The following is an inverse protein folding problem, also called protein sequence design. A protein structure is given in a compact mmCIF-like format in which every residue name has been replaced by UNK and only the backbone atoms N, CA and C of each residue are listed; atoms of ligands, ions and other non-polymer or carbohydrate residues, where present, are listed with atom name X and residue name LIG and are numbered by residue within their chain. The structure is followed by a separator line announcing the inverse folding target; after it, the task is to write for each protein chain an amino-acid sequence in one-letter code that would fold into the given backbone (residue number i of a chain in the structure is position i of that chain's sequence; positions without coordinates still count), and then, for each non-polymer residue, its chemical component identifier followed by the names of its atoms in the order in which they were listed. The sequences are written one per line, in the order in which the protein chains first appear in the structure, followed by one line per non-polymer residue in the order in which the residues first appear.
data_IF_605817815751
#
_entry.id   IF_605817815751
#
_cell.length_a   1.000
_cell.length_b   1.000
_cell.length_c   1.000
_cell.angle_alpha   90.00
_cell.angle_beta   90.00
_cell.angle_gamma   90.00
#
_symmetry.space_group_name_H-M   'P 1'
#
loop_
_entity.id
_entity.type
_entity.pdbx_description
1 polymer ?
#
# COMPACT_ATOMS: atom_id res chain seq x y z
N UNK A 1 -76.00 35.55 16.59
CA UNK A 1 -75.22 34.26 16.58
C UNK A 1 -73.58 34.40 16.05
N UNK A 2 -73.15 35.30 15.13
CA UNK A 2 -71.55 35.72 14.98
C UNK A 2 -70.71 35.62 16.28
N UNK A 3 -70.50 36.21 17.22
CA UNK A 3 -70.22 36.77 18.29
C UNK A 3 -70.14 35.13 19.10
N UNK A 4 -71.07 34.82 19.87
CA UNK A 4 -71.16 33.17 20.29
C UNK A 4 -70.03 32.48 19.65
N UNK A 5 -70.01 32.01 18.22
CA UNK A 5 -69.05 31.33 17.23
C UNK A 5 -67.60 31.73 17.46
N UNK A 6 -67.47 32.77 17.41
CA UNK A 6 -66.15 33.45 17.54
C UNK A 6 -65.85 33.46 19.22
N UNK A 7 -66.24 33.40 20.13
CA UNK A 7 -65.93 33.19 21.20
C UNK A 7 -65.56 32.01 21.81
N UNK A 8 -66.37 30.55 21.02
CA UNK A 8 -65.89 29.33 21.11
C UNK A 8 -64.54 29.11 19.88
N UNK A 9 -64.48 29.79 19.34
CA UNK A 9 -63.14 29.21 18.15
C UNK A 9 -62.41 29.81 19.07
N UNK A 10 -62.04 30.69 19.61
CA UNK A 10 -60.96 31.55 20.19
C UNK A 10 -60.37 30.61 21.53
N UNK A 11 -61.85 29.88 22.14
CA UNK A 11 -61.93 28.92 23.39
C UNK A 11 -61.01 27.62 22.67
N UNK A 12 -61.25 27.91 21.42
CA UNK A 12 -60.58 26.10 20.86
C UNK A 12 -58.90 26.21 20.40
N UNK A 13 -59.43 27.69 20.06
CA UNK A 13 -57.56 27.83 19.63
C UNK A 13 -56.46 27.86 21.22
N UNK A 14 -57.14 28.11 22.10
CA UNK A 14 -56.70 28.64 22.87
C UNK A 14 -56.02 27.32 23.61
N UNK A 15 -57.05 26.04 23.98
CA UNK A 15 -56.85 24.78 23.94
C UNK A 15 -55.73 24.19 23.33
N UNK A 16 -56.06 24.19 21.82
CA UNK A 16 -54.74 23.79 21.44
C UNK A 16 -53.66 24.16 21.43
N UNK A 17 -52.97 25.65 22.07
CA UNK A 17 -52.11 25.50 21.99
C UNK A 17 -51.65 25.54 23.51
N UNK A 18 -52.58 25.24 24.49
CA UNK A 18 -51.93 24.58 25.74
C UNK A 18 -51.43 23.21 25.34
N UNK A 19 -52.34 22.02 24.78
CA UNK A 19 -52.03 20.88 24.29
C UNK A 19 -50.33 20.89 23.44
N UNK A 20 -50.14 21.98 22.32
CA UNK A 20 -49.07 21.83 22.13
C UNK A 20 -47.66 22.73 23.21
N UNK A 21 -47.96 22.97 24.03
CA UNK A 21 -47.00 23.51 24.78
C UNK A 21 -46.42 22.54 25.82
N UNK A 22 -48.15 21.65 26.17
CA UNK A 22 -47.74 19.89 26.97
C UNK A 22 -46.56 18.78 26.70
N UNK A 23 -47.16 18.81 25.08
CA UNK A 23 -46.60 18.04 24.09
C UNK A 23 -45.22 18.25 23.86
N UNK A 24 -44.36 19.59 23.45
CA UNK A 24 -43.43 19.93 23.72
C UNK A 24 -42.66 19.83 25.38
N UNK A 25 -43.34 19.94 26.34
CA UNK A 25 -42.82 19.54 27.89
C UNK A 25 -42.68 18.65 27.76
N UNK A 26 -43.53 17.78 27.49
CA UNK A 26 -43.55 16.28 27.52
C UNK A 26 -42.08 15.62 27.00
N UNK A 27 -41.98 16.12 25.89
CA UNK A 27 -41.08 15.88 24.96
C UNK A 27 -39.92 16.05 24.96
N UNK A 28 -39.36 17.29 25.74
CA UNK A 28 -38.39 17.95 26.04
C UNK A 28 -37.76 17.30 27.57
N UNK A 29 -38.93 17.26 28.68
CA UNK A 29 -38.54 16.00 30.11
C UNK A 29 -38.21 14.44 29.45
N UNK A 30 -38.84 13.98 28.14
CA UNK A 30 -38.26 12.82 27.74
C UNK A 30 -36.72 12.20 27.54
N UNK A 31 -36.08 13.61 26.61
CA UNK A 31 -35.09 14.04 25.97
C UNK A 31 -34.00 14.32 27.00
N UNK A 32 -34.62 15.44 27.73
CA UNK A 32 -33.60 15.37 29.30
C UNK A 32 -33.48 14.45 30.17
N UNK A 33 -34.51 13.71 30.51
CA UNK A 33 -34.19 12.42 30.98
C UNK A 33 -33.31 11.11 30.46
N UNK A 34 -33.74 11.11 29.09
CA UNK A 34 -32.90 9.82 28.45
C UNK A 34 -31.47 10.43 28.36
N UNK A 35 -31.27 11.74 27.92
CA UNK A 35 -29.56 12.19 27.87
C UNK A 35 -29.20 12.60 29.14
N UNK A 36 -29.33 12.98 30.44
CA UNK A 36 -29.09 12.67 31.93
C UNK A 36 -28.45 10.72 32.38
N UNK A 37 -29.43 10.06 32.05
CA UNK A 37 -29.43 8.47 32.19
C UNK A 37 -28.08 7.61 31.20
N UNK A 38 -27.97 8.57 29.70
CA UNK A 38 -26.91 8.01 29.13
C UNK A 38 -25.52 8.96 29.68
N UNK A 39 -25.55 10.03 30.09
CA UNK A 39 -24.46 10.83 30.44
C UNK A 39 -23.95 10.44 31.79
N UNK A 40 -25.04 9.67 32.79
CA UNK A 40 -25.06 9.10 33.85
C UNK A 40 -23.86 7.59 33.65
N UNK A 41 -24.92 6.79 32.87
CA UNK A 41 -24.30 5.38 32.40
C UNK A 41 -22.50 5.39 31.60
N UNK A 42 -22.28 6.78 31.11
CA UNK A 42 -21.23 6.89 30.68
C UNK A 42 -20.02 7.36 31.86
N UNK A 43 -20.12 8.17 32.58
CA UNK A 43 -19.72 8.92 33.90
C UNK A 43 -19.64 7.12 34.58
N UNK A 44 -20.19 6.58 35.08
CA UNK A 44 -20.05 5.36 35.76
C UNK A 44 -19.34 4.21 35.21
N UNK A 45 -19.44 4.21 33.88
CA UNK A 45 -18.89 3.43 33.15
C UNK A 45 -16.89 3.28 33.11
N UNK A 46 -16.58 5.09 33.27
CA UNK A 46 -15.67 5.57 33.36
C UNK A 46 -14.87 5.74 34.44
N UNK A 47 -15.92 6.26 35.55
CA UNK A 47 -15.22 6.69 37.20
C UNK A 47 -14.90 4.89 37.96
N UNK A 48 -15.88 4.00 36.95
CA UNK A 48 -15.48 2.36 37.48
C UNK A 48 -14.24 1.86 36.50
N UNK A 49 -14.31 2.16 35.16
CA UNK A 49 -13.00 1.40 34.67
C UNK A 49 -12.13 1.74 34.63
N UNK A 50 -11.94 3.34 34.73
CA UNK A 50 -10.47 4.06 35.16
C UNK A 50 -9.59 3.57 35.98
N UNK A 51 -9.58 3.00 37.46
CA UNK A 51 -9.38 2.34 38.60
C UNK A 51 -8.57 1.08 37.91
N UNK A 52 -9.86 0.34 37.28
CA UNK A 52 -8.94 -1.06 37.20
C UNK A 52 -8.29 -1.18 36.06
N UNK A 53 -7.58 0.06 35.43
CA UNK A 53 -6.88 -0.65 34.68
C UNK A 53 -5.59 -0.05 34.37
N UNK A 54 -5.58 0.26 35.82
CA UNK A 54 -3.85 0.99 36.19
C UNK A 54 -3.05 -0.36 37.55
N UNK A 55 -3.42 -1.73 37.43
CA UNK A 55 -2.40 -2.45 38.34
C UNK A 55 -2.65 -3.92 37.35
N UNK A 56 -1.44 -3.38 36.45
CA UNK A 56 -0.56 -4.74 36.15
C UNK A 56 0.69 -4.32 36.42
N UNK A 57 0.70 -5.61 37.79
CA UNK A 57 1.99 -6.32 37.92
C UNK A 57 1.53 -7.57 39.04
N UNK A 58 1.75 -8.70 39.15
CA UNK A 58 1.17 -9.77 39.53
C UNK A 58 -0.41 -10.73 39.57
N UNK A 59 -1.04 -11.01 38.58
CA UNK A 59 -1.44 -12.17 38.92
C UNK A 59 -2.54 -12.85 39.90
N UNK A 60 -2.68 -11.98 40.82
CA UNK A 60 -3.82 -12.46 41.77
C UNK A 60 -4.96 -11.26 41.43
N UNK A 61 -5.92 -11.43 40.43
CA UNK A 61 -6.78 -10.47 39.93
C UNK A 61 -7.72 -9.98 41.62
N UNK A 62 -7.88 -9.38 41.89
CA UNK A 62 -8.64 -9.17 43.00
C UNK A 62 -10.60 -9.57 42.69
N UNK A 63 -10.83 -10.33 43.59
CA UNK A 63 -12.49 -10.36 43.20
C UNK A 63 -13.03 -9.31 43.71
N UNK A 64 -14.37 -8.76 42.52
CA UNK A 64 -14.70 -8.06 43.39
C UNK A 64 -15.59 -7.95 44.06
N UNK A 65 -16.65 -7.20 44.94
CA UNK A 65 -16.99 -7.02 45.84
C UNK A 65 -18.70 -7.70 45.04
N UNK A 66 -19.63 -8.47 45.43
CA UNK A 66 -20.85 -8.56 45.56
C UNK A 66 -21.46 -7.19 44.84
N UNK A 67 -21.61 -6.52 45.71
CA UNK A 67 -22.62 -5.26 45.38
C UNK A 67 -21.90 -4.55 43.75
N UNK A 68 -20.41 -4.72 43.69
CA UNK A 68 -19.72 -4.54 42.54
C UNK A 68 -20.38 -5.38 41.39
N UNK A 69 -20.11 -6.01 41.53
CA UNK A 69 -20.02 -7.61 40.56
C UNK A 69 -21.89 -7.25 39.89
N UNK A 70 -22.73 -6.92 41.02
CA UNK A 70 -23.90 -6.63 40.87
C UNK A 70 -24.32 -5.66 39.76
N UNK A 71 -23.63 -4.23 40.05
CA UNK A 71 -23.60 -2.90 39.67
C UNK A 71 -23.25 -3.03 38.15
N UNK A 72 -21.62 -4.05 38.20
CA UNK A 72 -21.09 -3.88 36.79
C UNK A 72 -22.03 -4.68 35.94
N UNK A 73 -23.01 -6.15 36.21
CA UNK A 73 -23.92 -6.70 35.43
C UNK A 73 -25.25 -5.98 34.76
N UNK A 74 -25.29 -5.20 35.57
CA UNK A 74 -26.91 -4.76 35.22
C UNK A 74 -26.31 -3.55 34.19
N UNK A 75 -25.07 -2.81 34.39
CA UNK A 75 -24.78 -2.49 33.19
C UNK A 75 -24.40 -2.95 31.88
N UNK A 76 -23.92 -4.28 31.83
CA UNK A 76 -23.13 -5.00 30.83
C UNK A 76 -24.29 -5.60 29.90
N UNK A 77 -25.46 -6.78 31.24
CA UNK A 77 -27.21 -6.36 30.37
C UNK A 77 -27.71 -5.07 29.34
N UNK A 78 -27.30 -4.15 29.89
CA UNK A 78 -27.97 -2.56 29.48
C UNK A 78 -27.16 -2.37 28.08
N UNK A 79 -25.84 -3.28 27.94
CA UNK A 79 -25.15 -3.28 26.55
C UNK A 79 -25.34 -4.53 25.44
N UNK A 80 -25.72 -5.47 26.00
CA UNK A 80 -26.12 -6.94 25.37
C UNK A 80 -27.39 -5.84 24.61
N UNK A 81 -28.95 -5.11 25.66
CA UNK A 81 -29.90 -4.73 24.92
C UNK A 81 -29.65 -3.69 24.09
N UNK A 82 -29.02 -2.94 24.21
CA UNK A 82 -28.13 -1.67 22.88
C UNK A 82 -27.80 -2.88 21.44
N UNK A 83 -26.61 -3.32 22.09
CA UNK A 83 -26.47 -4.24 20.56
C UNK A 83 -27.50 -4.92 20.18
N UNK A 84 -28.66 -5.55 21.02
CA UNK A 84 -29.36 -6.22 20.29
C UNK A 84 -30.51 -5.11 19.44
N UNK A 85 -30.51 -4.23 19.51
CA UNK A 85 -31.59 -3.31 19.73
C UNK A 85 -30.66 -2.77 18.17
N UNK A 86 -29.31 -2.56 18.16
CA UNK A 86 -28.67 -2.21 16.60
C UNK A 86 -28.43 -3.40 15.54
N UNK A 87 -28.28 -4.64 16.19
CA UNK A 87 -28.99 -5.72 15.56
C UNK A 87 -29.97 -5.63 14.27
N UNK A 88 -31.14 -5.09 15.03
CA UNK A 88 -32.69 -5.23 14.15
C UNK A 88 -32.89 -3.96 13.62
N UNK A 89 -31.78 -2.83 13.56
CA UNK A 89 -31.64 -1.92 12.83
C UNK A 89 -31.21 -1.80 12.14
N UNK A 90 -29.65 -2.87 12.16
CA UNK A 90 -28.86 -3.09 10.99
C UNK A 90 -29.02 -4.66 10.89
N UNK A 91 -30.18 -4.91 10.26
CA UNK A 91 -30.06 -6.55 9.66
C UNK A 91 -29.52 -6.79 8.20
N UNK A 92 -28.24 -7.63 8.12
CA UNK A 92 -27.59 -8.32 6.56
C UNK A 92 -28.65 -9.25 6.17
N UNK A 93 -29.15 -8.62 5.34
CA UNK A 93 -30.23 -9.50 4.31
C UNK A 93 -29.25 -10.37 3.42
N UNK A 94 -28.97 -11.50 4.11
CA UNK A 94 -28.92 -12.80 2.77
C UNK A 94 -29.82 -13.09 2.13
N UNK A 95 -29.50 -12.64 0.85
CA UNK A 95 -30.69 -13.63 -0.15
C UNK A 95 -30.22 -15.18 -0.02
N UNK A 96 -31.06 -15.92 1.14
CA UNK A 96 -31.22 -16.81 1.68
C UNK A 96 -32.14 -17.33 2.89
N UNK A 97 -33.50 -17.65 2.10
CA UNK A 97 -34.46 -18.68 2.87
C UNK A 97 -35.10 -18.27 3.92
N UNK A 98 -36.50 -17.76 4.29
CA UNK A 98 -37.60 -18.55 4.58
C UNK A 98 -37.94 -17.81 6.07
N UNK A 99 -39.05 -16.97 5.96
CA UNK A 99 -40.34 -16.87 6.78
C UNK A 99 -40.07 -16.25 8.47
N UNK A 100 -39.68 -15.07 8.40
CA UNK A 100 -40.72 -14.24 9.05
C UNK A 100 -40.24 -12.64 9.35
N UNK A 101 -41.08 -11.87 8.68
CA UNK A 101 -40.50 -10.32 8.58
C UNK A 101 -40.77 -10.36 7.33
N UNK A 102 -40.72 -10.33 6.15
CA UNK A 102 -41.02 -9.75 4.52
C UNK A 102 -41.09 -8.46 4.70
N UNK A 103 -41.79 -8.02 5.58
CA UNK A 103 -42.57 -6.70 5.43
C UNK A 103 -41.81 -5.63 5.97
N UNK A 104 -40.81 -5.65 6.73
CA UNK A 104 -39.86 -4.82 7.66
C UNK A 104 -39.23 -4.17 6.59
N UNK A 105 -37.87 -5.45 6.57
CA UNK A 105 -36.80 -5.43 5.45
C UNK A 105 -37.08 -4.93 4.55
N UNK A 106 -38.42 -5.27 3.52
CA UNK A 106 -38.22 -5.13 2.35
C UNK A 106 -38.62 -3.43 2.43
N UNK A 107 -39.31 -2.56 3.13
CA UNK A 107 -39.56 -1.39 3.49
C UNK A 107 -38.09 -0.71 3.33
N UNK A 108 -37.05 -1.00 4.17
CA UNK A 108 -36.34 -0.37 4.57
C UNK A 108 -35.11 -0.59 3.25
N UNK A 109 -35.10 -1.53 2.28
CA UNK A 109 -34.45 -1.83 1.79
C UNK A 109 -34.79 -1.19 0.56
N UNK A 110 -36.06 -0.54 0.08
CA UNK A 110 -36.60 0.02 -0.86
C UNK A 110 -36.48 1.72 -0.61
N UNK A 111 -35.92 1.95 0.06
CA UNK A 111 -35.86 3.68 0.41
C UNK A 111 -34.41 3.95 0.23
N UNK A 112 -33.22 3.09 0.47
CA UNK A 112 -32.09 3.34 0.23
C UNK A 112 -31.32 2.43 -0.89
N UNK A 113 -32.21 1.98 -1.59
CA UNK A 113 -31.75 1.60 -3.13
C UNK A 113 -31.23 2.16 -4.39
N UNK A 114 -31.84 3.21 -4.60
CA UNK A 114 -31.67 4.12 -5.06
C UNK A 114 -30.33 4.88 -5.65
N UNK A 115 -29.52 5.32 -4.35
CA UNK A 115 -28.48 5.92 -4.43
C UNK A 115 -27.12 5.01 -4.27
N UNK A 116 -27.26 3.77 -4.11
CA UNK A 116 -25.71 2.82 -3.78
C UNK A 116 -25.02 2.05 -4.90
N UNK A 117 -25.81 2.23 -5.93
CA UNK A 117 -25.12 0.94 -7.08
C UNK A 117 -24.02 0.95 -7.26
N UNK A 118 -22.85 1.77 -7.31
CA UNK A 118 -21.25 1.47 -7.69
C UNK A 118 -20.55 1.26 -6.33
N UNK A 119 -20.94 1.43 -4.83
CA UNK A 119 -20.11 1.07 -4.16
C UNK A 119 -20.48 -0.07 -3.67
N UNK A 120 -21.34 -1.37 -4.00
CA UNK A 120 -22.32 -2.07 -3.61
C UNK A 120 -21.32 -3.28 -2.77
N UNK A 121 -20.37 -3.94 -3.75
CA UNK A 121 -19.74 -5.18 -3.41
C UNK A 121 -18.81 -4.94 -1.64
N UNK A 122 -18.03 -3.36 -1.91
CA UNK A 122 -17.02 -3.17 -0.68
C UNK A 122 -18.10 -2.89 0.88
N UNK A 123 -18.99 -2.52 0.56
CA UNK A 123 -20.27 -1.92 1.35
C UNK A 123 -20.67 -3.64 1.88
N UNK A 124 -21.04 -4.39 1.24
CA UNK A 124 -22.06 -5.50 1.78
C UNK A 124 -20.90 -6.00 2.38
N UNK A 125 -19.72 -6.00 2.20
CA UNK A 125 -18.33 -6.81 3.18
C UNK A 125 -18.25 -6.07 4.49
N UNK A 126 -18.10 -4.47 4.29
CA UNK A 126 -18.00 -4.02 5.79
C UNK A 126 -19.29 -4.09 6.55
N UNK A 127 -20.31 -4.23 6.08
CA UNK A 127 -21.96 -4.94 6.97
C UNK A 127 -21.55 -5.85 7.68
N UNK A 128 -21.10 -6.78 7.13
CA UNK A 128 -20.32 -8.60 7.18
C UNK A 128 -19.85 -8.59 8.55
N UNK A 129 -18.86 -7.28 8.39
CA UNK A 129 -17.85 -7.46 9.08
C UNK A 129 -18.78 -6.54 10.37
N UNK A 130 -18.99 -5.23 10.34
CA UNK A 130 -19.97 -4.55 11.72
C UNK A 130 -20.81 -5.56 12.20
N UNK A 131 -21.54 -6.58 11.69
CA UNK A 131 -22.30 -7.33 11.90
C UNK A 131 -21.64 -8.61 13.36
N UNK A 132 -20.06 -8.83 12.29
CA UNK A 132 -19.70 -9.86 12.80
C UNK A 132 -18.91 -9.02 14.53
N UNK A 133 -18.31 -7.94 13.96
CA UNK A 133 -17.70 -7.08 15.12
C UNK A 133 -18.69 -7.40 16.22
N UNK A 134 -20.21 -6.83 15.70
CA UNK A 134 -21.06 -6.88 16.66
C UNK A 134 -21.42 -7.60 17.20
N UNK A 135 -21.56 -8.93 16.85
CA UNK A 135 -22.10 -10.18 17.78
C UNK A 135 -20.85 -10.62 19.04
N UNK A 136 -19.49 -10.39 18.00
CA UNK A 136 -18.65 -10.82 18.94
C UNK A 136 -18.45 -10.02 20.32
N UNK A 137 -18.20 -9.32 20.20
CA UNK A 137 -18.69 -8.03 21.19
C UNK A 137 -20.09 -7.85 22.02
N UNK A 138 -21.10 -8.61 21.90
CA UNK A 138 -22.35 -9.21 22.28
C UNK A 138 -21.55 -10.32 23.21
N UNK A 139 -21.00 -11.22 22.33
CA UNK A 139 -20.76 -12.57 23.27
C UNK A 139 -19.42 -12.79 24.39
N UNK A 140 -18.11 -11.54 24.37
CA UNK A 140 -17.43 -10.64 25.38
C UNK A 140 -18.28 -10.28 26.33
N UNK A 141 -19.21 -9.72 26.44
CA UNK A 141 -20.41 -9.04 27.39
C UNK A 141 -21.09 -10.27 27.97
N UNK A 142 -21.78 -10.97 27.49
CA UNK A 142 -22.08 -11.73 27.58
C UNK A 142 -21.44 -12.92 28.75
N UNK A 143 -20.23 -13.03 28.35
CA UNK A 143 -19.60 -14.16 28.91
C UNK A 143 -18.83 -13.44 30.15
N UNK A 144 -18.41 -12.12 29.98
CA UNK A 144 -18.30 -11.64 31.18
C UNK A 144 -18.73 -11.14 32.10
N UNK A 145 -20.42 -10.94 31.99
CA UNK A 145 -21.59 -11.18 32.94
C UNK A 145 -21.46 -11.94 33.70
N UNK A 146 -21.78 -13.34 32.76
CA UNK A 146 -21.97 -14.55 33.52
C UNK A 146 -20.69 -15.08 34.55
N UNK A 147 -19.25 -14.59 33.95
CA UNK A 147 -18.04 -14.40 35.03
C UNK A 147 -17.98 -14.29 36.28
N UNK A 148 -18.89 -11.89 35.78
CA UNK A 148 -18.87 -11.72 37.13
C UNK A 148 -19.70 -12.15 37.74
N UNK A 149 -20.64 -12.62 37.76
CA UNK A 149 -22.19 -13.45 38.33
C UNK A 149 -21.60 -14.47 38.85
N UNK A 150 -20.79 -15.25 38.32
CA UNK A 150 -20.57 -16.98 38.64
C UNK A 150 -19.16 -16.56 39.71
N UNK A 151 -18.57 -15.78 39.67
CA UNK A 151 -16.86 -15.58 39.93
C UNK A 151 -16.52 -14.56 40.93
N UNK A 152 -17.14 -13.08 40.45
CA UNK A 152 -16.70 -12.24 40.72
C UNK A 152 -15.53 -11.38 40.44
N UNK A 153 -15.33 -12.00 38.74
CA UNK A 153 -14.27 -11.91 37.94
C UNK A 153 -14.62 -11.35 36.20
N UNK A 154 -13.63 -10.81 35.70
CA UNK A 154 -14.04 -10.04 34.59
C UNK A 154 -12.27 -10.62 33.15
N UNK A 155 -11.89 -11.77 33.98
CA UNK A 155 -10.92 -12.42 33.20
C UNK A 155 -11.25 -12.67 31.46
N UNK A 156 -12.90 -12.51 31.11
CA UNK A 156 -12.79 -13.33 29.93
C UNK A 156 -12.60 -11.72 28.92
N UNK A 157 -12.49 -10.81 29.12
CA UNK A 157 -12.53 -9.87 29.06
C UNK A 157 -10.95 -9.39 28.44
N UNK A 158 -10.35 -10.04 29.51
CA UNK A 158 -8.94 -9.47 29.21
C UNK A 158 -8.25 -10.37 28.32
N UNK A 159 -8.89 -11.95 28.41
CA UNK A 159 -8.62 -13.08 27.21
C UNK A 159 -8.94 -12.39 25.98
N UNK A 160 -10.28 -11.77 26.36
CA UNK A 160 -10.57 -11.35 24.60
C UNK A 160 -9.97 -10.45 23.92
N UNK A 161 -9.33 -9.36 24.87
CA UNK A 161 -8.39 -8.06 24.70
C UNK A 161 -7.40 -8.65 23.88
N UNK A 162 -6.36 -10.02 24.85
CA UNK A 162 -5.32 -10.20 24.51
C UNK A 162 -5.39 -10.57 22.66
N UNK A 163 -6.57 -11.90 22.96
CA UNK A 163 -6.99 -12.39 21.56
C UNK A 163 -6.60 -11.53 20.38
N UNK A 164 -7.07 -10.01 20.53
CA UNK A 164 -7.13 -9.16 19.46
C UNK A 164 -5.85 -8.70 19.37
N UNK A 165 -5.30 -8.14 20.34
CA UNK A 165 -4.04 -7.55 20.30
C UNK A 165 -3.01 -8.58 19.46
N UNK A 166 -3.04 -9.97 19.66
CA UNK A 166 -2.74 -10.92 19.18
C UNK A 166 -3.20 -10.95 17.44
N UNK A 167 -4.36 -10.72 17.29
CA UNK A 167 -4.57 -11.12 16.10
C UNK A 167 -4.34 -9.84 14.94
N UNK A 168 -4.31 -8.27 15.94
CA UNK A 168 -4.13 -7.12 15.41
C UNK A 168 -2.06 -7.25 14.54
N UNK A 169 -1.38 -7.61 15.78
CA UNK A 169 -0.16 -8.32 15.59
C UNK A 169 0.58 -8.77 14.23
N UNK A 170 -0.32 -10.37 13.88
CA UNK A 170 -0.46 -10.99 12.85
C UNK A 170 -0.71 -10.18 11.40
N UNK A 171 -1.46 -9.67 11.81
CA UNK A 171 -1.69 -8.71 10.50
C UNK A 171 -1.22 -7.97 10.19
N UNK A 172 -0.33 -6.67 11.26
CA UNK A 172 0.90 -5.84 10.51
C UNK A 172 2.31 -6.77 10.75
N UNK A 173 2.06 -8.14 10.54
CA UNK A 173 3.29 -8.55 10.15
C UNK A 173 3.43 -9.31 9.04
N UNK A 174 2.47 -9.50 8.84
CA UNK A 174 1.89 -10.21 7.35
C UNK A 174 1.72 -8.96 6.34
N UNK A 175 1.27 -7.56 6.63
CA UNK A 175 1.87 -6.24 5.90
C UNK A 175 2.96 -6.07 5.40
N UNK A 176 4.19 -5.85 6.84
CA UNK A 176 5.22 -5.66 6.73
C UNK A 176 5.59 -6.46 5.43
N UNK A 177 5.58 -7.46 5.59
CA UNK A 177 5.67 -8.96 4.77
C UNK A 177 5.20 -8.56 2.95
N UNK A 178 4.11 -8.32 3.01
CA UNK A 178 3.50 -7.81 1.62
C UNK A 178 4.28 -6.56 1.14
N UNK A 179 4.91 -5.86 1.61
CA UNK A 179 5.44 -4.40 1.31
C UNK A 179 6.96 -4.41 0.74
N UNK A 180 7.44 -5.44 1.37
CA UNK A 180 9.11 -6.01 1.53
C UNK A 180 8.85 -6.76 0.04
N UNK A 181 7.90 -7.47 -0.14
CA UNK A 181 8.05 -8.85 -1.21
C UNK A 181 8.22 -7.53 -2.64
N UNK A 182 7.14 -6.27 -2.37
CA UNK A 182 7.05 -5.63 -3.27
C UNK A 182 8.52 -4.96 -3.67
N UNK A 183 9.32 -4.54 -2.94
CA UNK A 183 10.92 -3.91 -2.74
C UNK A 183 11.26 -4.74 -3.75
N UNK A 184 11.57 -5.81 -2.72
CA UNK A 184 12.42 -7.13 -3.53
C UNK A 184 12.11 -6.92 -5.06
N UNK A 185 10.25 -7.43 -5.20
CA UNK A 185 10.41 -7.71 -6.85
C UNK A 185 11.02 -6.05 -7.96
N UNK A 186 10.73 -5.40 -7.43
CA UNK A 186 10.97 -3.73 -7.45
C UNK A 186 12.39 -3.78 -8.35
N UNK A 187 13.61 -4.21 -7.48
CA UNK A 187 14.86 -4.13 -7.47
C UNK A 187 15.43 -5.24 -8.13
N UNK A 188 14.34 -6.45 -8.02
CA UNK A 188 15.29 -7.49 -8.81
C UNK A 188 15.16 -7.23 -10.71
N UNK A 189 13.75 -6.19 -10.69
CA UNK A 189 13.54 -5.98 -12.20
C UNK A 189 14.71 -4.93 -12.90
N UNK A 190 14.82 -3.91 -11.92
CA UNK A 190 16.21 -3.29 -11.75
C UNK A 190 17.65 -4.05 -12.39
N UNK A 191 17.80 -4.40 -12.05
CA UNK A 191 19.08 -5.88 -11.36
C UNK A 191 18.67 -6.26 -13.05
N UNK A 192 18.10 -6.79 -13.38
CA UNK A 192 17.57 -7.17 -14.90
C UNK A 192 17.72 -6.52 -15.87
N UNK A 193 17.40 -5.36 -15.53
CA UNK A 193 17.36 -3.99 -17.04
C UNK A 193 19.34 -3.79 -16.60
N UNK A 194 19.57 -3.81 -16.28
CA UNK A 194 20.75 -3.11 -15.85
C UNK A 194 21.68 -3.99 -16.66
N UNK A 195 21.49 -5.22 -16.16
CA UNK A 195 22.60 -6.52 -17.02
C UNK A 195 22.19 -6.46 -18.14
N UNK A 196 20.63 -6.45 -18.66
CA UNK A 196 20.59 -6.20 -20.61
C UNK A 196 21.38 -5.16 -20.70
N UNK A 197 21.13 -4.22 -20.23
CA UNK A 197 21.72 -3.14 -20.54
C UNK A 197 23.16 -3.00 -20.86
N UNK A 198 23.75 -3.77 -20.14
CA UNK A 198 25.20 -3.83 -19.85
C UNK A 198 25.81 -4.98 -20.77
N UNK A 199 24.92 -6.14 -20.94
CA UNK A 199 25.09 -6.80 -22.46
C UNK A 199 24.98 -6.42 -24.20
N UNK A 200 23.69 -5.26 -23.70
CA UNK A 200 23.72 -4.73 -24.98
C UNK A 200 24.95 -3.68 -25.46
N UNK A 201 25.56 -3.11 -24.37
CA UNK A 201 26.21 -2.03 -24.94
C UNK A 201 27.95 -2.91 -25.24
N UNK A 202 28.01 -4.03 -24.37
CA UNK A 202 29.18 -5.09 -24.44
C UNK A 202 29.52 -5.35 -25.94
N UNK A 203 28.03 -6.12 -26.42
CA UNK A 203 27.55 -6.66 -28.15
C UNK A 203 27.94 -5.09 -29.26
N UNK A 204 27.68 -4.09 -28.23
CA UNK A 204 28.23 -3.01 -29.23
C UNK A 204 29.64 -2.65 -29.26
N UNK A 205 30.29 -2.40 -28.78
CA UNK A 205 31.74 -2.84 -28.32
C UNK A 205 32.31 -3.47 -28.94
N UNK A 206 31.85 -4.74 -29.29
CA UNK A 206 32.79 -5.67 -29.41
C UNK A 206 32.54 -5.70 -31.09
N UNK A 207 31.42 -5.52 -31.48
CA UNK A 207 30.97 -4.56 -33.08
C UNK A 207 31.99 -3.66 -33.46
N UNK A 208 32.29 -2.89 -32.59
CA UNK A 208 33.19 -1.63 -32.53
C UNK A 208 34.86 -1.98 -33.05
N UNK A 209 35.09 -2.80 -31.84
CA UNK A 209 36.61 -3.65 -31.88
C UNK A 209 36.97 -4.29 -33.26
N UNK A 210 35.85 -5.06 -33.73
CA UNK A 210 35.77 -6.07 -35.04
C UNK A 210 36.13 -4.84 -36.15
N UNK A 211 35.70 -3.63 -36.15
CA UNK A 211 35.38 -2.96 -37.03
C UNK A 211 36.77 -2.15 -37.33
N UNK A 212 37.39 -1.69 -35.98
CA UNK A 212 38.41 -0.93 -36.00
C UNK A 212 39.60 -1.94 -36.21
N UNK A 213 39.70 -3.09 -36.32
CA UNK A 213 40.28 -4.16 -36.20
C UNK A 213 40.33 -4.77 -37.84
N UNK A 214 39.70 -4.85 -38.48
CA UNK A 214 39.08 -4.96 -39.88
C UNK A 214 40.30 -3.26 -40.50
N UNK A 215 39.97 -2.43 -40.41
CA UNK A 215 40.26 -0.83 -40.56
C UNK A 215 42.01 -1.06 -40.83
N UNK A 216 42.77 -0.90 -39.26
CA UNK A 216 43.74 -1.09 -38.78
C UNK A 216 44.62 -2.87 -39.93
N UNK A 217 43.92 -3.49 -40.16
CA UNK A 217 44.40 -4.73 -41.29
C UNK A 217 44.92 -4.33 -42.73
N UNK A 218 43.54 -3.86 -43.23
CA UNK A 218 43.34 -2.66 -44.50
C UNK A 218 44.58 -1.75 -44.13
N UNK A 219 44.47 -0.90 -43.68
CA UNK A 219 45.64 0.44 -43.44
C UNK A 219 47.31 -0.57 -43.06
N UNK A 220 47.57 -1.71 -42.75
CA UNK A 220 48.68 -2.39 -42.70
C UNK A 220 48.71 -2.86 -43.75
N UNK A 221 47.46 -3.44 -44.82
CA UNK A 221 48.19 -3.90 -46.13
C UNK A 221 48.49 -2.89 -47.03
N UNK A 222 47.63 -2.00 -47.33
CA UNK A 222 48.25 -0.64 -47.96
C UNK A 222 49.54 -0.18 -47.84
N UNK A 223 50.14 0.01 -46.55
CA UNK A 223 51.56 0.34 -45.99
C UNK A 223 52.61 -0.53 -47.00
N UNK A 224 52.16 -2.09 -46.53
CA UNK A 224 53.19 -2.78 -46.96
C UNK A 224 53.02 -3.09 -47.99
N UNK A 225 52.37 -2.52 -49.18
CA UNK A 225 52.04 -2.46 -50.64
C UNK A 225 53.01 -1.01 -51.01
N UNK A 226 53.06 -0.34 -50.37
CA UNK A 226 53.35 1.15 -50.66
C UNK A 226 54.91 1.28 -50.31
N UNK A 227 55.45 0.67 -49.25
CA UNK A 227 56.80 0.09 -48.69
C UNK A 227 57.36 -0.28 -49.61
N UNK A 228 56.68 -1.86 -50.52
CA UNK A 228 57.22 -2.68 -51.56
C UNK A 228 57.77 -1.96 -52.89
N UNK A 229 56.74 -1.03 -53.29
CA UNK A 229 56.30 0.00 -54.08
C UNK A 229 57.99 0.83 -54.29
N UNK A 230 57.65 1.62 -52.86
CA UNK A 230 58.70 2.72 -52.93
C UNK A 230 60.34 2.41 -52.97
N UNK A 231 60.46 0.69 -52.13
CA UNK A 231 61.92 0.41 -52.38
C UNK A 231 62.15 0.08 -53.98
N UNK A 232 61.35 -0.52 -54.56
CA UNK A 232 61.10 -1.47 -55.95
C UNK A 232 61.32 0.02 -56.62
N UNK A 233 60.88 1.40 -57.05
CA UNK A 233 61.44 2.75 -57.38
C UNK A 233 63.04 2.88 -56.70
N UNK A 234 63.16 3.03 -55.79
CA UNK A 234 64.65 3.70 -54.94
C UNK A 234 65.52 2.79 -55.31
N UNK A 235 65.54 1.17 -55.72
CA UNK A 235 66.62 0.74 -56.24
C UNK A 235 66.74 0.29 -57.70
N UNK A 236 65.88 0.53 -58.43
CA UNK A 236 65.66 1.20 -59.99
C UNK A 236 66.45 2.16 -60.04
N UNK A 237 66.02 3.34 -59.35
CA UNK A 237 66.78 4.24 -59.52
C UNK A 237 68.47 4.38 -59.50
N UNK A 238 68.58 3.58 -58.30
CA UNK A 238 69.89 3.83 -57.73
C UNK A 238 70.74 2.35 -58.67
N UNK A 239 70.64 1.61 -59.19
CA UNK A 239 71.06 0.63 -60.47
C UNK A 239 70.92 1.75 -61.88
N UNK A 240 70.13 2.47 -61.95
CA UNK A 240 70.17 3.33 -63.07
C UNK A 240 71.07 4.40 -63.33
N UNK A 241 71.24 5.45 -62.03
CA UNK A 241 72.74 6.13 -61.59
C UNK A 241 73.40 4.95 -61.49
N UNK A 242 73.84 4.39 -60.95
CA UNK A 242 75.18 3.52 -60.71
C UNK A 242 75.37 3.00 -62.21
N UNK A 243 74.57 2.23 -62.93
CA UNK A 243 74.94 1.92 -64.21
C UNK A 243 75.57 3.20 -65.02
N UNK A 244 74.84 4.54 -64.67
CA UNK A 244 75.42 5.62 -65.62
C UNK A 244 77.02 5.79 -65.25
N UNK A 245 77.24 5.74 -63.81
CA UNK A 245 78.36 6.53 -63.53
C UNK A 245 79.46 5.37 -63.96
N UNK A 246 78.81 4.12 -63.81
CA UNK A 246 80.30 2.83 -64.14
C UNK A 246 80.49 3.03 -65.93
N UNK A 247 79.76 3.52 -66.34
CA UNK A 247 79.89 3.61 -67.92
C UNK A 247 80.59 4.78 -68.15
N UNK A 248 80.42 5.70 -67.49
CA UNK A 248 81.09 7.33 -67.10
C UNK A 248 82.53 6.95 -66.61
N UNK A 249 82.85 6.37 -65.67
CA UNK A 249 84.26 5.65 -65.39
C UNK A 249 84.95 4.59 -66.49
N UNK A 250 84.16 3.95 -67.21
CA UNK A 250 84.72 3.25 -67.88
C UNK A 250 85.16 4.00 -69.11
N UNK A 251 84.52 5.13 -69.50
CA UNK A 251 85.19 6.23 -70.30
C UNK A 251 86.05 7.37 -69.69
N UNK A 252 86.40 6.97 -68.62
CA UNK A 252 87.38 8.02 -67.75
C UNK A 252 88.85 7.01 -68.14
N UNK A 253 88.26 5.98 -67.95
CA UNK A 253 89.25 5.02 -67.90
C UNK A 253 90.28 4.64 -68.88
N UNK A 254 89.41 4.58 -70.20
CA UNK A 254 89.68 4.46 -71.10
C UNK A 254 90.52 5.74 -71.81
N UNK A 255 90.27 6.99 -71.85
CA UNK A 255 90.79 8.09 -71.92
C UNK A 255 92.25 7.97 -70.99
N UNK A 256 92.25 7.65 -69.76
CA UNK A 256 93.54 7.78 -69.11
C UNK A 256 94.25 6.56 -69.92
N UNK A 257 93.92 5.71 -70.33
CA UNK A 257 94.71 4.57 -71.01
C UNK A 257 95.56 4.96 -72.14
N UNK A 258 94.72 5.81 -72.78
CA UNK A 258 95.30 6.25 -74.18
C UNK A 258 95.86 7.20 -73.98
N UNK A 259 96.12 7.91 -72.98
CA UNK A 259 97.14 9.27 -72.27
C UNK A 259 98.30 8.61 -71.91
N UNK A 260 98.16 7.33 -71.25
CA UNK A 260 99.91 6.62 -70.54
C UNK A 260 100.22 6.03 -72.03
N UNK A 261 99.79 5.73 -72.74
CA UNK A 261 100.19 4.52 -73.48
C UNK A 261 100.73 5.82 -75.09
N UNK A 262 100.75 7.19 -74.80
CA UNK A 262 100.87 8.52 -75.29
C UNK A 262 102.04 9.34 -75.34
N UNK A 263 102.85 8.68 -74.02
CA UNK A 263 103.85 9.30 -73.19
C UNK A 263 104.86 8.38 -73.56
N UNK A 264 105.82 7.96 -74.44
CA UNK A 264 107.32 7.53 -73.92
C UNK A 264 107.69 8.86 -73.59
N UNK A 265 108.75 8.36 -72.64
CA UNK A 265 109.41 9.11 -71.37
C UNK A 265 110.93 9.83 -72.43
N UNK A 266 110.22 11.08 -71.76
CA UNK A 266 111.95 11.95 -72.12
C UNK A 266 111.49 13.38 -71.50
#
# INVERSE_FOLDING_TARGET
MAPFINSVWKSINKAKEVYERLQIRLFQVYLSTTVANTIASFSLVSFVFVPLSKKTETKEMEKLTHLEALLFTAVLETCVDQLSILGYIMPVSYKGQTDLSHVCASILTRHLSNRVMKNSALSIESLRKIQADRQYASDVITATMKRMQESGTFNSLTEANEKEEEKKSKFHDVLIRSEGKKQIKSLEKQLQDVKKQTETELKSRDAMILNLKDELQEIKAKVSMESSYVKKSTDLQVHETQKRCNNAENILDKEIQVRDSSSPGD
#
